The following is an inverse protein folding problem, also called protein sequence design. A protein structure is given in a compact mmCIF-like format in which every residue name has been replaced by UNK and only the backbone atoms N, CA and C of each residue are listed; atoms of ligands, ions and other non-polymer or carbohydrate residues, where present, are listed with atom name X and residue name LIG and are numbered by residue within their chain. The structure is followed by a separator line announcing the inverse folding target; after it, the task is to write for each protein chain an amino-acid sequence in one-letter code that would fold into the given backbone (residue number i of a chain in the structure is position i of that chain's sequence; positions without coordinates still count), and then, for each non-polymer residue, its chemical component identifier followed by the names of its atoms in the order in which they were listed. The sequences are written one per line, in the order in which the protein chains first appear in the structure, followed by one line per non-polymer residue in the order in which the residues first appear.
data_IF_299205188349
#
_entry.id   IF_299205188349
#
_cell.length_a   1.000
_cell.length_b   1.000
_cell.length_c   1.000
_cell.angle_alpha   90.00
_cell.angle_beta   90.00
_cell.angle_gamma   90.00
#
_symmetry.space_group_name_H-M   'P 1'
#
loop_
_entity.id
_entity.type
_entity.pdbx_description
1 polymer ?
#
# COMPACT_ATOMS: atom_id res chain seq x y z
N UNK A 1 -29.67 -20.32 68.24
CA UNK A 1 -29.79 -18.96 68.40
C UNK A 1 -28.32 -18.68 67.83
N UNK A 2 -28.12 -18.80 66.87
CA UNK A 2 -27.08 -18.77 65.98
C UNK A 2 -27.30 -18.03 64.60
N UNK A 3 -25.80 -17.19 64.70
CA UNK A 3 -25.39 -15.76 63.91
C UNK A 3 -26.09 -16.23 62.11
N UNK A 4 -26.54 -15.37 61.53
CA UNK A 4 -27.30 -15.93 60.03
C UNK A 4 -25.96 -14.38 59.77
N UNK A 5 -24.89 -14.67 58.85
CA UNK A 5 -24.29 -13.69 58.33
C UNK A 5 -24.77 -13.80 56.84
N UNK A 6 -25.44 -12.69 56.54
CA UNK A 6 -25.55 -12.50 55.44
C UNK A 6 -24.62 -12.18 54.62
N UNK A 7 -24.25 -12.60 53.30
CA UNK A 7 -22.85 -12.02 52.64
C UNK A 7 -23.36 -11.42 51.34
N UNK A 8 -23.19 -10.34 52.06
CA UNK A 8 -23.42 -9.47 50.44
C UNK A 8 -22.64 -9.30 49.17
N UNK A 9 -22.95 -10.55 48.30
CA UNK A 9 -22.07 -9.86 46.93
C UNK A 9 -21.84 -8.77 46.51
N UNK A 10 -21.54 -7.87 46.51
CA UNK A 10 -21.24 -6.57 45.77
C UNK A 10 -20.65 -7.11 44.63
N UNK A 11 -21.55 -7.20 43.51
CA UNK A 11 -21.38 -7.28 41.98
C UNK A 11 -20.76 -5.91 41.87
N UNK A 12 -19.17 -6.03 41.61
CA UNK A 12 -18.76 -5.22 41.06
C UNK A 12 -18.89 -5.12 39.67
N UNK A 13 -19.80 -4.46 38.97
CA UNK A 13 -20.12 -3.85 37.60
C UNK A 13 -18.83 -2.87 37.67
N UNK A 14 -17.71 -3.32 36.94
CA UNK A 14 -16.25 -2.63 35.91
C UNK A 14 -17.13 -2.02 34.97
N UNK A 15 -17.73 -0.69 34.96
CA UNK A 15 -18.07 0.17 33.89
C UNK A 15 -16.13 0.23 32.83
N UNK A 16 -16.26 -0.20 31.75
CA UNK A 16 -15.56 0.02 30.73
C UNK A 16 -15.63 0.93 30.22
N UNK A 17 -14.77 2.07 30.71
CA UNK A 17 -15.29 3.29 30.27
C UNK A 17 -14.48 3.58 28.52
N UNK A 18 -15.32 3.78 27.75
CA UNK A 18 -14.96 3.68 26.14
C UNK A 18 -14.07 4.73 25.46
N UNK A 19 -12.98 3.67 25.14
CA UNK A 19 -11.86 4.03 24.94
C UNK A 19 -11.90 4.66 23.77
N UNK A 20 -11.39 6.55 24.02
CA UNK A 20 -11.01 7.33 23.14
C UNK A 20 -10.16 7.34 21.95
N UNK A 21 -9.73 6.03 21.42
CA UNK A 21 -8.72 5.54 21.40
C UNK A 21 -9.85 4.81 19.61
N UNK A 22 -10.89 4.27 20.28
CA UNK A 22 -11.88 3.82 19.79
C UNK A 22 -12.82 4.66 18.48
N UNK A 23 -13.02 5.67 19.20
CA UNK A 23 -13.70 6.68 18.11
C UNK A 23 -13.12 7.56 17.36
N UNK A 24 -11.96 8.43 17.68
CA UNK A 24 -10.58 8.73 16.54
C UNK A 24 -10.52 7.76 15.46
N UNK A 25 -10.37 6.10 15.54
CA UNK A 25 -10.29 5.05 14.79
C UNK A 25 -11.45 5.21 13.71
N UNK A 26 -12.64 4.88 13.99
CA UNK A 26 -13.99 5.04 13.42
C UNK A 26 -14.21 6.50 12.58
N UNK A 27 -13.80 7.50 13.22
CA UNK A 27 -14.08 8.54 12.88
C UNK A 27 -12.84 9.32 11.15
N UNK A 28 -11.65 8.32 11.69
CA UNK A 28 -10.20 8.89 10.88
C UNK A 28 -10.59 7.51 9.19
N UNK A 29 -11.57 6.39 9.71
CA UNK A 29 -11.78 5.65 8.61
C UNK A 29 -13.21 6.07 8.18
N UNK A 30 -13.71 6.52 8.58
CA UNK A 30 -15.21 6.91 8.18
C UNK A 30 -14.60 8.36 6.72
N UNK A 31 -13.55 9.07 7.26
CA UNK A 31 -13.07 10.06 6.44
C UNK A 31 -12.20 9.57 5.27
N UNK A 32 -11.40 8.23 6.26
CA UNK A 32 -10.78 7.60 4.65
C UNK A 32 -11.80 7.10 3.50
N UNK A 33 -12.63 6.62 4.13
CA UNK A 33 -13.73 6.08 3.41
C UNK A 33 -14.64 7.24 2.25
N UNK A 34 -14.41 8.39 2.70
CA UNK A 34 -15.36 9.61 2.32
C UNK A 34 -14.37 10.06 1.01
N UNK A 35 -12.95 10.07 1.45
CA UNK A 35 -12.05 10.98 0.69
C UNK A 35 -11.82 9.49 -0.54
N UNK A 36 -11.99 8.44 -0.72
CA UNK A 36 -11.73 7.31 -1.37
C UNK A 36 -12.76 6.94 -1.69
N UNK A 37 -13.91 7.88 -2.25
CA UNK A 37 -15.23 7.27 -2.29
C UNK A 37 -15.70 6.05 -2.66
N UNK A 38 -15.63 5.55 -1.33
CA UNK A 38 -15.95 3.64 -0.65
C UNK A 38 -15.40 3.14 -1.73
N UNK A 39 -14.19 3.23 -2.21
CA UNK A 39 -13.37 2.59 -2.78
C UNK A 39 -12.56 1.62 -1.67
N UNK A 40 -12.08 2.60 -0.28
CA UNK A 40 -11.44 2.06 0.46
C UNK A 40 -12.17 0.23 1.65
N UNK A 41 -12.96 0.36 1.28
CA UNK A 41 -14.21 -0.67 1.66
C UNK A 41 -14.31 -1.75 0.57
N UNK A 42 -13.97 -1.59 -0.42
CA UNK A 42 -13.81 -2.75 -1.25
C UNK A 42 -12.22 -3.06 -1.53
N UNK A 43 -11.54 -2.45 -1.10
CA UNK A 43 -10.01 -2.86 -1.07
C UNK A 43 -9.68 -3.58 0.29
N UNK A 44 -10.22 -3.22 1.40
CA UNK A 44 -10.34 -4.05 2.74
C UNK A 44 -10.80 -4.51 2.38
N UNK A 45 -11.68 -5.45 1.48
CA UNK A 45 -12.03 -7.18 1.75
C UNK A 45 -11.25 -7.81 1.04
N UNK A 46 -10.45 -7.16 0.05
CA UNK A 46 -9.42 -7.54 -0.84
C UNK A 46 -8.54 -7.82 0.04
N UNK A 47 -7.88 -7.19 0.84
CA UNK A 47 -6.93 -7.37 2.24
C UNK A 47 -6.71 -8.48 2.75
N UNK A 48 -8.35 -8.64 2.88
CA UNK A 48 -8.71 -9.21 4.35
C UNK A 48 -8.37 -11.27 3.62
N UNK A 49 -9.09 -11.12 2.12
CA UNK A 49 -8.18 -12.24 1.73
C UNK A 49 -7.24 -12.34 1.40
N UNK A 50 -5.96 -10.92 1.26
CA UNK A 50 -4.98 -11.42 1.64
C UNK A 50 -4.48 -12.01 2.72
N UNK A 51 -4.97 -11.53 4.06
CA UNK A 51 -4.39 -12.23 5.21
C UNK A 51 -4.13 -13.77 5.33
N UNK A 52 -5.06 -14.35 4.19
CA UNK A 52 -5.21 -16.27 4.29
C UNK A 52 -3.32 -16.32 3.97
N UNK A 53 -2.47 -15.51 3.69
CA UNK A 53 -1.27 -15.78 3.36
C UNK A 53 -0.26 -15.15 4.42
N UNK A 54 -1.05 -15.01 5.43
CA UNK A 54 -0.01 -14.62 6.46
C UNK A 54 0.05 -15.76 7.08
N UNK A 55 1.56 -16.49 7.28
CA UNK A 55 1.55 -17.71 7.96
C UNK A 55 1.28 -18.03 9.45
N UNK A 56 1.04 -16.67 10.51
CA UNK A 56 0.79 -16.16 11.62
C UNK A 56 -0.64 -17.10 11.75
N UNK A 57 -1.61 -16.74 10.66
CA UNK A 57 -3.03 -17.42 11.04
C UNK A 57 -2.65 -18.57 10.87
N UNK A 58 -2.23 -19.38 10.58
CA UNK A 58 -2.57 -21.11 10.09
C UNK A 58 -1.77 -22.00 11.57
N UNK A 59 -0.70 -21.43 11.93
CA UNK A 59 0.22 -21.95 12.98
C UNK A 59 0.52 -21.23 14.27
N UNK A 60 -0.17 -21.25 15.15
CA UNK A 60 0.20 -20.68 16.53
C UNK A 60 1.41 -20.84 17.20
N UNK A 61 2.00 -22.09 16.48
CA UNK A 61 3.35 -22.86 16.98
C UNK A 61 4.51 -23.25 15.95
N UNK A 62 4.12 -23.38 14.72
CA UNK A 62 5.25 -22.95 13.90
C UNK A 62 5.79 -21.31 14.39
N UNK A 63 6.97 -21.48 14.49
CA UNK A 63 7.56 -20.18 14.08
C UNK A 63 7.28 -19.82 12.95
N UNK A 64 6.50 -18.52 12.25
CA UNK A 64 6.47 -18.22 11.30
C UNK A 64 7.80 -17.46 10.24
N UNK A 65 8.90 -18.23 10.77
CA UNK A 65 10.26 -16.90 11.01
C UNK A 65 11.61 -18.16 10.77
N UNK A 66 11.49 -19.13 10.47
CA UNK A 66 12.43 -20.19 10.49
C UNK A 66 12.92 -20.40 9.02
N UNK A 67 11.61 -20.59 7.80
CA UNK A 67 11.75 -21.57 6.71
C UNK A 67 11.41 -20.62 5.69
N UNK A 68 12.83 -20.25 4.48
CA UNK A 68 12.23 -19.48 3.35
C UNK A 68 11.08 -20.26 2.68
N UNK A 69 9.85 -19.42 2.81
CA UNK A 69 8.54 -20.26 2.44
C UNK A 69 8.12 -19.97 1.02
N UNK A 70 8.46 -20.71 0.35
CA UNK A 70 8.64 -20.51 -1.44
C UNK A 70 7.00 -20.46 -1.31
N UNK A 71 6.83 -19.24 -2.72
CA UNK A 71 5.38 -18.81 -2.62
C UNK A 71 4.31 -20.18 -2.87
N UNK A 72 4.79 -20.93 -3.36
CA UNK A 72 3.64 -22.43 -3.64
C UNK A 72 3.73 -22.70 -2.35
N UNK A 73 4.64 -22.68 -1.11
CA UNK A 73 3.68 -23.49 -0.07
C UNK A 73 2.79 -22.47 0.93
N UNK A 74 2.48 -21.12 0.61
CA UNK A 74 1.69 -20.15 1.28
C UNK A 74 0.66 -20.36 0.52
N UNK A 75 0.53 -21.20 -0.86
CA UNK A 75 -0.68 -21.40 -1.47
C UNK A 75 -0.74 -20.03 -1.99
N UNK A 76 -0.31 -19.08 -2.64
CA UNK A 76 0.00 -17.61 -3.10
C UNK A 76 -0.17 -18.36 -4.80
N UNK A 77 -1.96 -17.89 -5.34
CA UNK A 77 -1.73 -18.31 -6.70
C UNK A 77 -1.32 -17.09 -7.37
N UNK A 78 -0.01 -17.30 -8.13
CA UNK A 78 0.35 -16.33 -9.11
C UNK A 78 -0.45 -15.56 -9.64
N UNK A 79 -2.14 -16.24 -9.96
CA UNK A 79 -2.89 -15.30 -10.75
C UNK A 79 -3.60 -14.20 -9.53
N UNK A 80 -3.40 -13.82 -7.81
CA UNK A 80 -3.68 -12.96 -7.32
C UNK A 80 -2.58 -11.37 -7.48
N UNK A 81 -1.50 -11.95 -7.70
CA UNK A 81 -0.43 -10.61 -7.97
C UNK A 81 -0.71 -10.07 -9.15
N UNK A 82 -0.78 -11.05 -10.03
CA UNK A 82 -1.58 -10.93 -11.77
C UNK A 82 -2.17 -9.93 -11.61
N UNK A 83 -3.17 -10.49 -10.92
CA UNK A 83 -4.88 -9.52 -11.30
C UNK A 83 -4.73 -8.14 -10.30
N UNK A 84 -3.87 -7.99 -9.67
CA UNK A 84 -3.67 -6.39 -8.51
C UNK A 84 -2.61 -5.67 -9.54
N UNK A 85 -1.46 -6.24 -10.39
CA UNK A 85 -1.04 -5.44 -10.90
C UNK A 85 -1.29 -5.10 -12.54
N UNK A 86 -2.53 -6.19 -12.76
CA UNK A 86 -3.65 -5.98 -13.80
C UNK A 86 -3.78 -4.50 -13.66
N UNK A 87 -4.47 -4.57 -12.59
CA UNK A 87 -5.51 -3.12 -11.95
C UNK A 87 -4.86 -2.08 -12.44
N UNK A 88 -3.41 -2.22 -11.54
CA UNK A 88 -2.45 -0.78 -11.53
C UNK A 88 -2.03 -0.98 -12.59
N UNK A 89 -1.79 -1.28 -13.99
CA UNK A 89 -1.29 -1.10 -14.98
C UNK A 89 -2.78 -0.47 -15.96
N UNK A 90 -4.01 -1.02 -15.24
CA UNK A 90 -5.12 -0.71 -15.91
C UNK A 90 -5.61 1.12 -15.34
N UNK A 91 -4.87 1.26 -14.39
CA UNK A 91 -4.63 2.76 -13.49
C UNK A 91 -3.60 3.90 -14.39
N UNK A 92 -2.69 3.27 -14.61
CA UNK A 92 -1.01 4.05 -15.50
C UNK A 92 -1.91 4.50 -16.76
N UNK A 93 -3.11 3.62 -17.56
CA UNK A 93 -3.32 4.30 -19.02
C UNK A 93 -3.97 6.02 -18.71
N UNK A 94 -5.41 5.53 -18.01
CA UNK A 94 -5.80 7.09 -17.51
C UNK A 94 -5.48 8.03 -17.31
N UNK A 95 -4.68 7.39 -15.80
CA UNK A 95 -3.93 8.69 -15.38
C UNK A 95 -2.90 9.10 -16.55
N UNK A 96 -2.18 8.71 -17.32
CA UNK A 96 -1.59 9.34 -18.03
C UNK A 96 -2.32 9.85 -19.48
N UNK A 97 -3.27 9.45 -19.99
CA UNK A 97 -4.31 10.70 -20.76
C UNK A 97 -4.40 11.40 -20.02
N UNK A 98 -5.03 11.33 -18.67
CA UNK A 98 -5.27 12.87 -17.95
C UNK A 98 -4.50 13.74 -17.60
N UNK A 99 -2.54 13.26 -17.79
CA UNK A 99 -2.01 14.21 -17.28
C UNK A 99 -1.50 14.49 -18.80
N UNK A 100 -1.50 13.89 -19.88
CA UNK A 100 -1.47 14.49 -21.31
C UNK A 100 -2.21 15.46 -21.70
N UNK A 101 -3.44 15.24 -21.64
CA UNK A 101 -4.93 15.83 -22.03
C UNK A 101 -5.01 17.36 -21.20
N UNK A 102 -4.33 17.27 -19.79
CA UNK A 102 -4.31 18.38 -18.84
C UNK A 102 -3.01 18.95 -19.13
N UNK A 103 -2.09 18.69 -19.81
CA UNK A 103 -0.57 19.73 -20.35
C UNK A 103 -1.32 20.22 -21.53
N UNK A 104 -1.27 19.43 -22.13
CA UNK A 104 -2.26 20.06 -23.36
C UNK A 104 -2.78 21.07 -23.60
N UNK A 105 -3.83 20.77 -22.64
CA UNK A 105 -4.79 21.76 -22.13
C UNK A 105 -4.39 23.20 -21.70
N UNK A 106 -3.15 23.19 -20.53
CA UNK A 106 -2.64 24.08 -20.10
C UNK A 106 -1.63 25.06 -21.01
N UNK A 107 -0.91 24.30 -22.21
CA UNK A 107 -0.07 24.16 -22.92
C UNK A 107 -0.78 25.42 -24.32
N UNK A 108 -1.93 25.24 -24.91
CA UNK A 108 -2.61 25.63 -25.58
C UNK A 108 -2.77 27.32 -25.32
N UNK A 109 -2.53 28.14 -25.91
CA UNK A 109 -2.70 29.76 -25.61
C UNK A 109 -3.88 29.91 -26.28
N UNK A 110 -5.09 30.69 -25.85
CA UNK A 110 -6.10 30.64 -26.22
C UNK A 110 -5.99 31.23 -27.61
N UNK A 111 -7.05 30.62 -28.67
CA UNK A 111 -6.62 30.85 -29.92
C UNK A 111 -7.67 32.67 -30.42
N UNK A 112 -8.28 32.84 -29.32
CA UNK A 112 -9.08 33.64 -28.82
C UNK A 112 -8.12 35.09 -29.10
N UNK A 113 -8.10 35.85 -29.53
CA UNK A 113 -7.09 37.26 -29.19
C UNK A 113 -7.68 38.03 -27.80
N UNK A 114 -8.79 37.52 -27.26
CA UNK A 114 -8.99 37.83 -25.73
C UNK A 114 -8.04 36.71 -24.47
N UNK A 115 -7.28 37.77 -23.87
CA UNK A 115 -6.49 36.91 -22.99
C UNK A 115 -7.52 35.81 -22.07
N UNK A 116 -7.30 34.61 -21.60
CA UNK A 116 -7.50 34.04 -20.60
C UNK A 116 -8.14 32.85 -21.14
N UNK A 117 -8.15 31.82 -20.83
CA UNK A 117 -8.69 30.91 -20.36
C UNK A 117 -9.48 31.01 -19.18
N UNK A 118 -10.89 31.16 -18.86
CA UNK A 118 -11.85 30.97 -17.75
C UNK A 118 -10.54 30.38 -16.74
N UNK A 119 -10.14 31.84 -15.13
CA UNK A 119 -8.76 31.14 -14.75
C UNK A 119 -9.58 29.99 -13.37
N UNK A 120 -10.45 30.03 -13.42
CA UNK A 120 -11.81 28.44 -12.80
C UNK A 120 -11.31 26.95 -14.06
N UNK A 121 -11.21 27.43 -15.34
CA UNK A 121 -11.07 26.20 -15.93
C UNK A 121 -9.67 25.82 -15.60
N UNK A 122 -8.51 26.65 -16.17
CA UNK A 122 -7.59 26.73 -15.79
C UNK A 122 -6.80 26.10 -13.87
N UNK A 123 -7.04 26.55 -13.21
CA UNK A 123 -7.33 25.90 -12.00
C UNK A 123 -7.24 24.53 -11.71
N UNK A 124 -8.56 23.91 -12.09
CA UNK A 124 -9.56 22.61 -12.48
C UNK A 124 -8.27 21.77 -13.55
N UNK A 125 -7.56 22.23 -14.62
CA UNK A 125 -6.96 21.70 -15.41
C UNK A 125 -5.72 21.35 -14.81
N UNK A 126 -4.73 22.31 -13.57
CA UNK A 126 -3.60 22.22 -13.20
C UNK A 126 -4.33 21.25 -11.79
N UNK A 127 -4.89 21.57 -11.46
CA UNK A 127 -5.55 20.19 -9.74
C UNK A 127 -5.69 18.74 -11.04
N UNK A 128 -5.95 18.79 -11.91
CA UNK A 128 -6.02 17.18 -12.83
C UNK A 128 -5.14 17.18 -13.26
N UNK A 129 -3.92 17.84 -13.67
CA UNK A 129 -2.41 17.67 -13.84
C UNK A 129 -2.01 17.29 -12.83
N UNK A 130 -2.04 17.78 -11.71
CA UNK A 130 -0.65 17.64 -10.27
C UNK A 130 -1.25 16.12 -9.56
N UNK A 131 -2.73 15.81 -9.66
CA UNK A 131 -3.21 14.67 -9.08
C UNK A 131 -3.27 13.51 -10.07
N UNK A 132 -2.95 13.64 -11.17
CA UNK A 132 -2.37 12.61 -12.17
C UNK A 132 -1.44 12.28 -11.88
N UNK A 133 -0.02 12.96 -11.94
CA UNK A 133 1.09 12.81 -11.68
C UNK A 133 1.42 12.57 -10.41
N UNK A 134 1.26 12.50 -9.45
CA UNK A 134 0.57 12.00 -7.96
C UNK A 134 0.17 10.72 -8.03
N UNK A 135 -0.51 10.81 -8.86
CA UNK A 135 -1.48 9.15 -9.06
C UNK A 135 -0.30 8.22 -9.63
N UNK A 136 0.31 8.88 -10.36
CA UNK A 136 1.18 8.01 -11.79
C UNK A 136 2.58 7.31 -10.59
N UNK A 137 3.04 8.66 -10.19
CA UNK A 137 4.34 8.43 -8.63
C UNK A 137 3.72 7.54 -7.83
N UNK A 138 2.63 7.15 -7.32
CA UNK A 138 2.34 6.68 -6.15
C UNK A 138 2.32 4.90 -6.94
N UNK A 139 1.63 5.11 -7.85
CA UNK A 139 1.73 3.23 -8.58
C UNK A 139 2.68 2.57 -9.22
N UNK A 140 4.01 3.92 -9.56
CA UNK A 140 5.42 3.59 -10.05
C UNK A 140 5.84 3.15 -8.41
N UNK A 141 5.89 4.05 -7.54
CA UNK A 141 6.22 3.48 -5.75
C UNK A 141 6.22 2.47 -5.38
N UNK A 142 4.83 1.87 -5.35
CA UNK A 142 3.90 0.86 -4.68
C UNK A 142 4.18 -0.56 -5.87
N UNK A 143 4.36 -0.59 -7.23
CA UNK A 143 4.84 -1.17 -7.80
C UNK A 143 6.14 -1.92 -7.95
N UNK A 144 7.27 -0.78 -7.63
CA UNK A 144 8.41 -1.49 -7.25
C UNK A 144 8.55 -1.73 -6.00
N UNK A 145 7.97 -1.43 -5.25
CA UNK A 145 7.76 -1.87 -3.51
C UNK A 145 7.12 -3.02 -3.66
N UNK A 146 6.21 -3.23 -4.71
CA UNK A 146 5.39 -4.76 -4.26
C UNK A 146 6.02 -5.86 -5.10
N UNK A 147 7.15 -5.03 -6.38
CA UNK A 147 8.24 -6.03 -6.94
C UNK A 147 9.08 -6.43 -6.33
N UNK A 148 9.60 -5.70 -5.42
CA UNK A 148 11.29 -5.88 -4.51
C UNK A 148 10.80 -6.77 -3.02
N UNK A 149 9.35 -6.93 -2.87
CA UNK A 149 8.68 -7.60 -1.66
C UNK A 149 8.58 -9.12 -1.78
N UNK A 150 8.91 -10.08 -0.56
CA UNK A 150 8.34 -10.81 -0.30
C UNK A 150 7.10 -11.09 -0.36
N UNK A 151 6.69 -12.65 -0.64
CA UNK A 151 4.77 -12.45 -0.60
C UNK A 151 4.46 -12.76 0.95
N UNK A 152 5.44 -13.22 1.54
CA UNK A 152 5.03 -12.78 3.18
C UNK A 152 4.97 -11.72 3.11
N UNK A 153 5.95 -10.73 3.12
CA UNK A 153 5.89 -9.69 3.75
C UNK A 153 4.90 -8.82 3.07
N UNK A 154 4.48 -8.95 2.45
CA UNK A 154 2.91 -8.65 1.66
C UNK A 154 1.76 -8.90 2.24
N UNK A 155 1.80 -10.34 2.85
CA UNK A 155 0.88 -10.88 3.55
C UNK A 155 0.94 -10.37 4.64
N UNK A 156 1.93 -10.19 5.65
CA UNK A 156 2.53 -9.60 6.79
C UNK A 156 2.03 -7.95 6.91
N UNK A 157 2.22 -6.96 6.02
CA UNK A 157 1.62 -5.87 5.86
C UNK A 157 0.29 -5.88 5.51
N UNK A 158 -0.86 -6.50 4.97
CA UNK A 158 -2.07 -7.11 4.64
C UNK A 158 -2.67 -7.33 6.27
N UNK A 159 -2.08 -8.64 6.83
CA UNK A 159 -2.32 -8.49 7.86
C UNK A 159 -2.51 -7.51 9.45
N UNK A 160 -1.52 -6.40 9.18
CA UNK A 160 -1.02 -5.14 10.24
C UNK A 160 -0.89 -5.56 11.46
N UNK A 161 -0.57 -6.67 11.23
CA UNK A 161 0.38 -7.14 13.02
C UNK A 161 1.59 -6.72 13.31
N UNK A 162 2.24 -6.36 12.37
CA UNK A 162 3.64 -5.36 12.25
C UNK A 162 3.55 -4.37 12.32
N UNK A 163 2.63 -3.30 11.91
CA UNK A 163 2.75 -1.80 11.53
C UNK A 163 1.51 -1.17 12.32
N UNK A 164 0.22 -2.18 12.77
CA UNK A 164 -0.34 -1.09 13.27
C UNK A 164 -1.43 -1.92 14.40
N UNK A 165 -0.63 -3.01 15.02
CA UNK A 165 -1.59 -3.74 15.82
C UNK A 165 -2.60 -4.64 15.20
N UNK A 166 -2.47 -4.95 14.14
CA UNK A 166 -3.36 -5.88 13.44
C UNK A 166 -4.66 -4.91 12.86
N UNK A 167 -4.52 -3.72 12.32
CA UNK A 167 -5.42 -2.82 11.84
C UNK A 167 -5.50 -2.62 10.25
N UNK A 168 -5.98 -3.36 9.65
CA UNK A 168 -5.71 -3.53 7.76
C UNK A 168 -6.54 -2.43 7.33
N UNK A 169 -7.06 -1.84 7.65
CA UNK A 169 -7.69 -0.33 7.40
C UNK A 169 -6.73 0.40 6.59
N UNK A 170 -5.82 1.40 7.64
CA UNK A 170 -4.87 2.01 6.71
C UNK A 170 -4.03 1.18 5.41
N UNK A 171 -3.81 0.16 5.22
CA UNK A 171 -3.37 -0.44 4.22
C UNK A 171 -4.41 -0.76 2.94
N UNK A 172 -6.04 -0.68 3.21
CA UNK A 172 -6.76 -0.83 2.44
C UNK A 172 -7.10 0.91 2.07
N UNK A 173 -6.48 1.82 2.87
CA UNK A 173 -7.05 3.04 1.99
C UNK A 173 -5.65 3.59 1.12
N UNK A 174 -4.00 2.82 1.67
CA UNK A 174 -3.31 3.21 0.80
C UNK A 174 -2.90 2.41 -0.78
N UNK A 175 -3.77 1.16 -0.65
CA UNK A 175 -4.06 0.59 -1.98
C UNK A 175 -5.40 1.17 -2.48
N UNK A 176 -5.87 1.73 -2.11
CA UNK A 176 -7.14 2.35 -2.50
C UNK A 176 -6.97 3.35 -3.13
N UNK A 177 -5.29 4.78 -2.48
CA UNK A 177 -5.76 5.75 -3.00
C UNK A 177 -5.25 6.43 -4.42
N UNK A 178 -4.42 5.25 -5.70
CA UNK A 178 -4.73 5.45 -6.49
C UNK A 178 -5.51 5.11 -7.73
N UNK A 179 -6.49 4.27 -7.17
CA UNK A 179 -7.97 4.65 -7.75
C UNK A 179 -8.58 6.11 -7.32
N UNK A 180 -8.64 6.45 -6.61
CA UNK A 180 -9.56 7.87 -6.00
C UNK A 180 -8.74 8.90 -6.24
N UNK A 181 -7.10 8.85 -6.68
CA UNK A 181 -6.74 9.89 -7.35
C UNK A 181 -6.92 9.85 -8.88
N UNK A 182 -7.24 9.30 -9.31
CA UNK A 182 -7.59 9.09 -10.54
C UNK A 182 -9.20 9.04 -11.07
N UNK A 183 -9.67 9.04 -10.00
CA UNK A 183 -11.33 9.58 -10.15
C UNK A 183 -11.33 11.16 -9.93
N UNK A 184 -11.26 11.38 -8.94
CA UNK A 184 -10.59 13.11 -8.74
C UNK A 184 -9.78 13.56 -9.75
N UNK A 185 -9.08 13.23 -10.22
CA UNK A 185 -8.16 13.70 -11.47
C UNK A 185 -9.38 13.91 -12.91
N UNK A 186 -10.33 12.67 -12.92
CA UNK A 186 -10.83 12.73 -13.81
C UNK A 186 -11.88 13.82 -14.10
N UNK A 187 -12.23 13.72 -12.71
CA UNK A 187 -13.79 14.81 -12.68
C UNK A 187 -13.55 16.28 -12.57
N UNK A 188 -12.06 16.72 -12.00
CA UNK A 188 -11.14 17.85 -12.16
C UNK A 188 -11.04 18.52 -13.68
N UNK A 189 -10.90 17.22 -14.58
CA UNK A 189 -10.09 17.15 -15.95
C UNK A 189 -11.80 17.34 -16.70
N UNK A 190 -13.00 16.72 -16.61
CA UNK A 190 -14.24 17.18 -16.53
C UNK A 190 -14.88 18.39 -16.31
N UNK A 191 -14.57 18.67 -15.02
CA UNK A 191 -15.39 20.34 -14.84
C UNK A 191 -14.42 20.99 -15.34
N UNK A 192 -12.83 21.14 -15.88
CA UNK A 192 -12.44 21.92 -16.44
C UNK A 192 -12.94 22.47 -18.02
N UNK A 193 -13.13 21.52 -18.64
CA UNK A 193 -13.75 21.31 -19.71
C UNK A 193 -15.23 21.37 -19.63
N UNK A 194 -16.17 21.91 -18.94
CA UNK A 194 -17.57 21.99 -18.51
C UNK A 194 -17.52 23.93 -18.68
N UNK A 195 -16.76 24.07 -17.62
CA UNK A 195 -16.38 25.57 -17.57
C UNK A 195 -15.74 26.13 -18.33
N UNK A 196 -15.15 25.63 -19.27
CA UNK A 196 -14.69 26.46 -20.72
C UNK A 196 -15.49 25.97 -21.86
N UNK A 197 -16.57 25.45 -21.53
CA UNK A 197 -17.68 25.31 -22.40
C UNK A 197 -18.63 26.16 -21.83
N UNK A 198 -18.83 26.63 -20.70
CA UNK A 198 -19.99 27.68 -20.76
C UNK A 198 -19.71 28.84 -20.30
N UNK A 199 -18.18 28.93 -19.98
CA UNK A 199 -17.91 30.09 -19.96
C UNK A 199 -16.85 31.41 -20.77
N UNK A 200 -17.51 30.94 -22.25
CA UNK A 200 -16.76 31.00 -23.01
C UNK A 200 -16.53 32.16 -23.48
N UNK A 201 -17.54 33.37 -23.02
CA UNK A 201 -17.86 34.53 -23.48
C UNK A 201 -17.48 35.59 -21.88
N UNK A 202 -17.18 34.88 -21.10
CA UNK A 202 -16.65 34.90 -19.53
C UNK A 202 -15.11 35.52 -19.45
N UNK A 203 -14.51 36.82 -19.66
CA UNK A 203 -13.19 37.02 -19.50
C UNK A 203 -12.42 37.77 -18.20
N UNK A 204 -12.73 36.71 -17.06
CA UNK A 204 -12.12 37.37 -15.96
C UNK A 204 -10.52 36.58 -16.02
N UNK A 205 -9.86 37.24 -15.39
CA UNK A 205 -8.15 37.05 -15.60
C UNK A 205 -8.18 36.45 -13.83
N UNK A 206 -7.15 35.73 -14.35
CA UNK A 206 -6.44 35.20 -12.97
C UNK A 206 -5.89 36.17 -12.10
N UNK A 207 -5.53 37.14 -12.30
CA UNK A 207 -4.86 38.13 -11.49
C UNK A 207 -5.75 38.60 -10.70
N UNK A 208 -7.18 38.81 -10.69
CA UNK A 208 -8.15 39.27 -10.55
C UNK A 208 -8.75 38.67 -9.12
N UNK A 209 -8.19 37.26 -9.08
CA UNK A 209 -8.79 35.93 -8.43
C UNK A 209 -7.40 34.98 -7.88
N UNK A 210 -6.11 35.32 -7.57
CA UNK A 210 -5.33 34.74 -7.27
C UNK A 210 -5.43 34.18 -6.23
N UNK A 211 -5.95 34.54 -5.49
CA UNK A 211 -5.95 33.84 -3.84
C UNK A 211 -7.09 33.15 -3.89
N UNK A 212 -8.06 32.63 -4.67
CA UNK A 212 -8.97 31.66 -5.14
C UNK A 212 -8.73 30.63 -5.74
N UNK A 213 -7.48 31.08 -6.86
CA UNK A 213 -7.00 29.79 -7.75
C UNK A 213 -5.76 29.15 -6.87
N UNK A 214 -4.97 30.07 -6.48
CA UNK A 214 -4.05 29.44 -5.29
C UNK A 214 -5.18 28.11 -3.98
N UNK A 215 -5.92 28.81 -3.50
CA UNK A 215 -6.92 27.76 -2.69
C UNK A 215 -7.27 26.55 -3.81
N UNK A 216 -7.93 26.24 -4.64
CA UNK A 216 -8.42 25.80 -5.38
C UNK A 216 -7.35 24.47 -5.83
N UNK A 217 -5.85 25.02 -5.94
CA UNK A 217 -4.52 24.34 -7.15
C UNK A 217 -4.22 23.58 -5.62
N UNK A 218 -4.20 24.49 -4.82
CA UNK A 218 -3.19 23.97 -3.43
C UNK A 218 -3.96 23.13 -2.52
N UNK A 219 -4.93 22.98 -2.29
CA UNK A 219 -5.86 22.07 -1.32
C UNK A 219 -5.61 20.79 -1.64
N UNK A 220 -6.87 20.57 -2.88
CA UNK A 220 -6.40 19.26 -3.52
C UNK A 220 -5.04 18.16 -3.78
N UNK A 221 -4.03 19.64 -4.32
CA UNK A 221 -2.95 18.63 -4.61
C UNK A 221 -1.71 18.96 -3.69
N UNK A 222 -1.98 19.61 -2.48
CA UNK A 222 -0.89 19.64 -1.10
C UNK A 222 -1.22 18.58 -0.13
N UNK A 223 -2.93 18.24 -0.03
CA UNK A 223 -3.55 17.57 0.75
C UNK A 223 -2.87 16.03 -0.10
N UNK A 224 -3.22 15.65 -1.11
CA UNK A 224 -2.45 14.50 -1.75
C UNK A 224 -1.39 14.36 -1.77
N UNK A 225 -0.44 15.10 -2.11
CA UNK A 225 0.80 15.09 -1.86
C UNK A 225 1.22 14.85 -0.21
N UNK A 226 0.62 15.06 0.78
CA UNK A 226 0.80 14.98 2.01
C UNK A 226 0.22 13.41 2.49
N UNK A 227 -0.58 12.86 1.51
CA UNK A 227 -0.80 11.34 1.39
C UNK A 227 -0.06 10.85 1.12
N UNK A 228 1.00 10.96 -0.11
CA UNK A 228 1.34 10.06 -0.91
C UNK A 228 2.89 10.25 0.13
N UNK A 229 3.11 11.29 0.56
CA UNK A 229 4.69 11.30 1.71
C UNK A 229 4.41 10.47 2.92
N UNK A 230 3.21 10.48 2.89
CA UNK A 230 2.42 9.77 4.29
C UNK A 230 2.64 7.82 4.17
N UNK A 231 2.08 8.21 2.95
CA UNK A 231 2.50 6.81 2.45
C UNK A 231 3.69 5.95 1.79
N UNK A 232 4.43 6.42 1.37
CA UNK A 232 6.07 6.17 1.21
C UNK A 232 6.48 6.24 2.21
N UNK A 233 6.25 6.99 3.65
CA UNK A 233 7.65 6.92 4.64
C UNK A 233 6.92 5.94 5.63
N UNK A 234 5.69 5.40 5.23
CA UNK A 234 4.87 4.22 6.04
C UNK A 234 5.31 3.07 5.53
N UNK A 235 4.97 2.56 4.27
CA UNK A 235 5.98 1.67 3.58
C UNK A 235 7.39 1.54 3.89
N UNK A 236 8.20 2.56 3.63
CA UNK A 236 9.65 2.04 3.98
C UNK A 236 10.18 2.03 5.63
N UNK A 237 9.22 2.87 6.61
CA UNK A 237 9.20 2.27 7.53
C UNK A 237 9.14 1.20 8.47
N UNK A 238 8.17 0.82 7.49
CA UNK A 238 7.21 -1.02 7.84
C UNK A 238 8.63 -2.00 7.57
N UNK A 239 9.06 -1.60 5.72
CA UNK A 239 10.33 -2.50 5.54
C UNK A 239 11.63 -2.17 6.65
N UNK A 240 11.93 -1.42 6.74
CA UNK A 240 12.87 -1.39 7.53
C UNK A 240 12.84 -1.69 8.61
N UNK A 241 11.67 -1.59 9.40
CA UNK A 241 11.10 -2.18 10.79
C UNK A 241 11.66 -3.93 10.67
N UNK A 242 10.93 -4.42 9.48
CA UNK A 242 11.06 -5.66 9.36
C UNK A 242 12.05 -6.33 9.03
N UNK A 243 12.92 -5.46 8.32
CA UNK A 243 14.38 -6.17 7.98
C UNK A 243 15.31 -6.33 9.60
N UNK A 244 14.96 -5.37 10.32
CA UNK A 244 15.26 -5.18 11.86
C UNK A 244 15.35 -6.31 12.81
N UNK A 245 13.74 -6.73 12.64
CA UNK A 245 13.56 -7.94 13.25
C UNK A 245 14.15 -9.23 12.73
N UNK A 246 13.98 -9.13 11.36
CA UNK A 246 14.40 -10.54 10.99
C UNK A 246 16.15 -10.71 11.26
N UNK A 247 16.97 -9.50 11.56
CA UNK A 247 18.68 -9.58 11.67
C UNK A 247 18.72 -10.24 13.43
N UNK A 248 18.03 -9.32 14.56
CA UNK A 248 17.65 -9.25 15.64
C UNK A 248 17.44 -11.58 16.33
N UNK A 249 16.71 -11.33 15.31
CA UNK A 249 15.78 -13.22 15.25
C UNK A 249 17.17 -14.22 14.87
N UNK A 250 17.42 -13.75 13.29
CA UNK A 250 18.57 -14.81 12.96
C UNK A 250 19.85 -14.57 13.99
N UNK A 251 19.93 -13.48 14.88
CA UNK A 251 21.46 -13.73 15.53
C UNK A 251 20.87 -13.95 16.90
N UNK A 252 19.64 -14.20 18.19
CA UNK A 252 19.24 -15.02 18.68
C UNK A 252 19.17 -16.89 18.43
N UNK A 253 18.49 -16.67 16.88
CA UNK A 253 18.82 -18.73 16.43
C UNK A 253 20.05 -19.00 16.34
N UNK A 254 20.82 -18.25 15.94
CA UNK A 254 22.59 -18.57 15.94
C UNK A 254 23.32 -18.51 16.88
N UNK A 255 22.77 -17.82 18.16
CA UNK A 255 23.37 -17.68 19.23
C UNK A 255 22.82 -18.50 20.02
N UNK A 256 21.92 -18.96 20.40
CA UNK A 256 20.85 -19.96 20.90
C UNK A 256 21.93 -21.58 20.09
N UNK A 257 22.04 -21.79 19.20
CA UNK A 257 22.98 -22.41 18.78
C UNK A 257 24.15 -23.16 18.84
N UNK A 258 24.99 -22.19 19.65
CA UNK A 258 26.88 -22.14 19.32
C UNK A 258 26.63 -22.72 21.30
N UNK A 259 25.71 -22.39 21.94
CA UNK A 259 25.90 -23.47 23.63
C UNK A 259 25.40 -24.55 23.91
N UNK A 260 25.28 -25.71 23.03
CA UNK A 260 24.86 -26.83 22.82
C UNK A 260 25.70 -27.53 22.08
N UNK A 261 26.99 -27.06 21.62
CA UNK A 261 27.79 -27.54 20.60
C UNK A 261 29.20 -27.57 21.95
N UNK A 262 28.92 -28.00 23.38
CA UNK A 262 30.28 -29.17 23.99
C UNK A 262 29.85 -30.15 24.63
N UNK A 263 29.73 -30.89 23.84
CA UNK A 263 28.88 -32.06 23.77
C UNK A 263 28.62 -33.34 23.03
N UNK A 264 29.42 -33.45 21.97
CA UNK A 264 29.77 -34.81 21.31
C UNK A 264 30.16 -34.44 19.81
N UNK A 265 31.72 -34.45 19.54
CA UNK A 265 32.62 -34.74 19.01
C UNK A 265 32.67 -36.41 18.83
N UNK A 266 31.71 -36.81 18.01
CA UNK A 266 32.11 -38.21 17.87
C UNK A 266 31.83 -38.69 16.22
N UNK A 267 32.95 -38.69 15.38
CA UNK A 267 33.03 -39.24 14.39
C UNK A 267 31.80 -39.00 13.24
N UNK A 268 31.96 -37.72 12.55
CA UNK A 268 31.37 -37.79 11.01
C UNK A 268 32.16 -37.55 9.92
N UNK A 269 32.37 -38.51 9.29
CA UNK A 269 33.38 -39.19 7.95
C UNK A 269 32.84 -37.80 7.22
N UNK A 270 34.06 -37.86 6.53
CA UNK A 270 33.97 -36.47 5.13
C UNK A 270 33.06 -36.62 4.19
N UNK A 271 32.80 -36.11 3.51
CA UNK A 271 32.35 -36.02 2.35
C UNK A 271 33.28 -36.19 0.92
N UNK A 272 32.79 -37.59 0.35
CA UNK A 272 33.16 -37.72 -0.69
C UNK A 272 33.40 -36.80 -1.54
N UNK A 273 34.85 -36.82 -2.01
CA UNK A 273 34.90 -35.90 -3.36
C UNK A 273 33.54 -36.20 -4.43
N UNK A 274 32.86 -35.75 -4.88
CA UNK A 274 32.15 -35.72 -6.14
C UNK A 274 33.39 -35.89 -7.30
N UNK A 275 33.25 -36.93 -7.95
CA UNK A 275 33.86 -37.61 -9.38
C UNK A 275 33.66 -36.26 -10.26
N UNK A 276 34.52 -36.41 -10.91
CA UNK A 276 34.36 -34.57 -12.50
C UNK A 276 33.45 -35.34 -13.34
N UNK A 277 33.59 -36.74 -13.58
CA UNK A 277 32.27 -37.49 -14.41
C UNK A 277 30.89 -37.39 -14.04
N UNK A 278 30.49 -36.77 -12.61
CA UNK A 278 29.31 -36.65 -12.34
C UNK A 278 29.12 -35.00 -12.45
N UNK A 279 29.77 -34.28 -12.34
CA UNK A 279 29.61 -32.82 -12.96
C UNK A 279 29.17 -32.76 -14.20
N UNK A 280 30.28 -33.07 -15.19
CA UNK A 280 30.21 -33.11 -16.72
C UNK A 280 28.84 -33.71 -16.97
N UNK A 281 28.36 -35.11 -16.46
CA UNK A 281 26.14 -35.18 -17.29
C UNK A 281 26.01 -34.22 -16.13
N UNK A 282 25.94 -33.07 -14.78
CA UNK A 282 24.94 -32.44 -14.66
C UNK A 282 24.64 -30.92 -15.95
N UNK A 283 26.19 -30.99 -16.87
CA UNK A 283 26.22 -29.53 -17.18
C UNK A 283 25.51 -29.99 -19.12
N UNK A 284 25.48 -30.98 -19.16
CA UNK A 284 25.11 -31.37 -20.44
C UNK A 284 23.44 -31.42 -20.58
N UNK A 285 22.69 -31.80 -19.06
CA UNK A 285 21.29 -31.97 -19.08
C UNK A 285 20.81 -30.51 -18.82
N UNK A 286 21.55 -29.89 -19.05
CA UNK A 286 21.09 -28.25 -18.71
C UNK A 286 20.95 -27.67 -20.20
N UNK A 287 21.89 -27.95 -21.26
CA UNK A 287 21.83 -27.10 -22.40
C UNK A 287 20.51 -27.56 -23.29
N UNK A 288 20.04 -28.58 -22.86
CA UNK A 288 18.65 -29.45 -23.83
C UNK A 288 17.14 -28.63 -23.58
N UNK A 289 17.17 -28.58 -22.75
CA UNK A 289 16.15 -27.51 -21.80
C UNK A 289 15.88 -26.16 -22.31
N UNK A 290 17.04 -25.08 -22.82
CA UNK A 290 16.77 -23.92 -23.71
C UNK A 290 16.42 -23.71 -25.36
N UNK A 291 16.27 -25.09 -25.97
CA UNK A 291 16.26 -24.92 -27.28
C UNK A 291 15.07 -25.28 -27.68
N UNK A 292 13.64 -25.73 -27.14
CA UNK A 292 12.25 -25.43 -27.27
C UNK A 292 11.32 -24.63 -27.12
#
# INVERSE_FOLDING_TARGET
MSDVTKDTEMEMATKKRPSHQGWIYKASWIAACILTLGYSSKYHQRILRWQKYDPSNKDSKRRAYSTLVTSHGVGFKSSERAKQQKEWDRLIMPLSVITATSAAALAIPSPFDTPNLNWVATALYVVAFGLSLEGLLLIMYLTVFGAGSDPEMIGRLASGKGFLVGMSGPVAFVTALPTAITTYSSLFLLAGLLVMTIAADDSSDIKDHIGAFQAIVLAPVGLMLACLLGTIAGCEWFAHRERHNYKYKKEMDEGAGTESIIGNSQMRSEPGRMSVEEQERRATVHFNEQTV
#
